data_IF_931710862951
#
_entry.id   IF_931710862951
#
_cell.length_a   1.000
_cell.length_b   1.000
_cell.length_c   1.000
_cell.angle_alpha   90.00
_cell.angle_beta   90.00
_cell.angle_gamma   90.00
#
_symmetry.space_group_name_H-M   'P 1'
#
loop_
_entity.id
_entity.type
_entity.pdbx_description
1 polymer ?
#
# COMPACT_ATOMS: atom_id res chain seq x y z
N UNK A 1 -13.41 8.73 15.41
CA UNK A 1 -13.25 8.78 13.67
C UNK A 1 -13.70 9.85 13.28
N UNK A 2 -13.18 10.68 12.21
CA UNK A 2 -13.60 11.90 11.51
C UNK A 2 -15.59 12.24 10.79
N UNK A 3 -16.04 12.81 10.95
CA UNK A 3 -17.15 12.74 9.79
C UNK A 3 -16.71 12.37 8.45
N UNK A 4 -16.31 13.15 7.89
CA UNK A 4 -15.40 13.13 6.98
C UNK A 4 -14.84 11.64 6.39
N UNK A 5 -14.43 10.68 6.94
CA UNK A 5 -13.73 9.26 6.76
C UNK A 5 -14.79 8.41 7.15
N UNK A 6 -15.52 8.90 8.10
CA UNK A 6 -16.99 7.54 8.28
C UNK A 6 -17.61 7.84 6.95
N UNK A 7 -17.89 8.97 6.73
CA UNK A 7 -18.71 9.07 5.16
C UNK A 7 -18.00 8.61 3.45
N UNK A 8 -16.63 8.54 3.94
CA UNK A 8 -15.45 8.49 3.04
C UNK A 8 -15.76 6.83 3.25
N UNK A 9 -15.59 5.91 4.06
CA UNK A 9 -15.55 4.51 4.37
C UNK A 9 -16.78 4.13 3.88
N UNK A 10 -17.72 4.77 4.07
CA UNK A 10 -19.29 4.55 3.59
C UNK A 10 -19.66 4.67 2.17
N UNK A 11 -18.06 5.18 2.10
CA UNK A 11 -19.12 5.43 0.35
C UNK A 11 -18.18 4.17 -0.68
N UNK A 12 -17.07 4.06 0.12
CA UNK A 12 -16.31 3.19 -0.57
C UNK A 12 -17.25 1.62 -0.30
N UNK A 13 -17.44 1.47 1.15
CA UNK A 13 -18.30 0.31 1.22
C UNK A 13 -19.66 0.03 -0.15
N UNK A 14 -20.23 0.93 0.27
CA UNK A 14 -21.67 1.49 -0.85
C UNK A 14 -21.07 0.73 -2.03
N UNK A 15 -19.67 1.60 -2.75
CA UNK A 15 -19.68 1.03 -3.94
C UNK A 15 -19.09 -0.56 -4.41
N UNK A 16 -18.21 -1.15 -2.93
CA UNK A 16 -18.18 -2.54 -3.08
C UNK A 16 -19.35 -3.13 -3.55
N UNK A 17 -20.15 -2.89 -2.51
CA UNK A 17 -21.77 -3.26 -2.92
C UNK A 17 -21.80 -3.37 -4.29
N UNK A 18 -21.45 -2.67 -4.73
CA UNK A 18 -22.50 -2.12 -6.47
C UNK A 18 -21.35 -3.22 -7.32
N UNK A 19 -20.14 -3.44 -6.91
CA UNK A 19 -19.02 -4.31 -7.28
C UNK A 19 -19.79 -5.62 -7.55
N UNK A 20 -19.62 -6.03 -6.07
CA UNK A 20 -20.25 -7.25 -5.93
C UNK A 20 -21.38 -7.77 -6.51
N UNK A 21 -22.62 -6.40 -6.47
CA UNK A 21 -23.37 -7.21 -7.12
C UNK A 21 -23.91 -7.31 -8.79
N UNK A 22 -22.85 -6.56 -9.37
CA UNK A 22 -22.60 -6.50 -10.71
C UNK A 22 -21.89 -7.50 -11.33
N UNK A 23 -20.37 -7.63 -10.40
CA UNK A 23 -19.70 -8.81 -10.35
C UNK A 23 -20.84 -10.47 -10.67
N UNK A 24 -22.18 -10.64 -9.51
CA UNK A 24 -22.77 -11.90 -9.22
C UNK A 24 -23.59 -11.89 -10.59
N UNK A 25 -24.35 -10.61 -10.92
CA UNK A 25 -25.01 -10.34 -12.15
C UNK A 25 -24.31 -10.74 -13.48
N UNK A 26 -22.70 -10.38 -13.81
CA UNK A 26 -22.22 -10.55 -15.07
C UNK A 26 -22.24 -12.42 -14.58
N UNK A 27 -21.66 -12.78 -13.65
CA UNK A 27 -21.45 -14.51 -13.46
C UNK A 27 -22.62 -15.06 -13.64
N UNK A 28 -24.25 -14.68 -13.27
CA UNK A 28 -25.22 -15.25 -13.56
C UNK A 28 -25.48 -15.34 -15.19
N UNK A 29 -25.05 -14.08 -15.87
CA UNK A 29 -25.02 -13.93 -17.33
C UNK A 29 -24.27 -15.12 -17.97
N UNK A 30 -22.91 -15.42 -17.62
CA UNK A 30 -22.01 -16.10 -18.40
C UNK A 30 -22.65 -17.47 -18.15
N UNK A 31 -23.37 -17.87 -16.61
CA UNK A 31 -23.71 -19.03 -16.74
C UNK A 31 -25.08 -19.58 -17.66
N UNK A 32 -26.10 -18.80 -18.07
CA UNK A 32 -27.11 -18.74 -18.55
C UNK A 32 -26.86 -18.73 -20.01
N UNK A 33 -25.73 -18.12 -20.69
CA UNK A 33 -24.91 -18.17 -21.65
C UNK A 33 -24.28 -19.04 -22.09
N UNK A 34 -24.01 -20.22 -21.04
CA UNK A 34 -23.17 -21.05 -21.24
C UNK A 34 -24.48 -22.59 -21.20
N UNK A 35 -25.43 -22.32 -20.75
CA UNK A 35 -26.40 -22.98 -20.74
C UNK A 35 -27.18 -22.89 -21.87
N UNK A 36 -27.30 -22.16 -22.81
CA UNK A 36 -28.00 -22.09 -24.29
C UNK A 36 -27.04 -22.26 -24.63
N UNK A 37 -25.67 -22.18 -24.84
CA UNK A 37 -24.49 -22.86 -26.06
C UNK A 37 -24.00 -23.93 -26.11
N UNK A 38 -23.48 -24.16 -24.54
CA UNK A 38 -23.19 -25.51 -24.47
C UNK A 38 -21.31 -25.52 -24.51
N UNK A 39 -21.32 -24.29 -24.65
CA UNK A 39 -19.47 -23.83 -24.83
C UNK A 39 -18.50 -24.04 -23.68
N UNK A 40 -17.77 -24.84 -24.14
CA UNK A 40 -16.63 -25.37 -22.72
C UNK A 40 -15.85 -24.18 -22.01
N UNK A 41 -15.62 -22.96 -23.33
CA UNK A 41 -14.68 -21.65 -23.17
C UNK A 41 -15.64 -20.97 -22.52
N UNK A 42 -17.20 -20.94 -22.42
CA UNK A 42 -17.87 -20.18 -21.83
C UNK A 42 -18.09 -20.69 -20.35
N UNK A 43 -17.85 -21.65 -20.08
CA UNK A 43 -18.13 -22.04 -19.10
C UNK A 43 -16.92 -22.00 -18.06
N UNK A 44 -15.77 -22.02 -18.72
CA UNK A 44 -14.66 -21.68 -17.89
C UNK A 44 -14.17 -19.87 -17.39
N UNK A 45 -14.64 -19.21 -18.51
CA UNK A 45 -15.06 -17.52 -18.14
C UNK A 45 -16.08 -17.51 -16.77
N UNK A 46 -17.19 -18.33 -17.41
CA UNK A 46 -18.01 -18.36 -15.97
C UNK A 46 -17.50 -18.88 -14.41
N UNK A 47 -16.79 -19.88 -14.40
CA UNK A 47 -15.99 -20.59 -13.41
C UNK A 47 -15.27 -19.18 -12.78
N UNK A 48 -14.22 -18.70 -13.63
CA UNK A 48 -13.46 -17.93 -13.41
C UNK A 48 -14.08 -16.33 -12.48
N UNK A 49 -15.47 -16.34 -13.04
CA UNK A 49 -16.27 -15.06 -12.61
C UNK A 49 -16.54 -15.99 -11.01
N UNK A 50 -16.74 -16.95 -10.45
CA UNK A 50 -16.79 -17.35 -9.00
C UNK A 50 -16.22 -16.95 -8.22
N UNK A 51 -14.34 -17.09 -8.51
CA UNK A 51 -13.48 -16.39 -7.61
C UNK A 51 -13.32 -14.71 -7.56
N UNK A 52 -14.00 -13.69 -8.65
CA UNK A 52 -13.94 -12.59 -8.33
C UNK A 52 -15.26 -12.22 -7.81
N UNK A 53 -16.11 -13.23 -8.32
CA UNK A 53 -17.57 -12.84 -6.41
C UNK A 53 -17.37 -12.79 -5.00
N UNK A 54 -15.93 -14.54 -4.68
CA UNK A 54 -15.59 -14.40 -3.78
C UNK A 54 -14.47 -13.01 -3.42
N UNK A 55 -13.82 -13.03 -3.77
CA UNK A 55 -12.74 -11.70 -3.66
C UNK A 55 -13.60 -10.41 -3.48
N UNK A 56 -14.95 -10.01 -4.00
CA UNK A 56 -15.61 -9.02 -4.09
C UNK A 56 -16.76 -8.64 -2.70
N UNK A 57 -16.45 -10.56 -2.08
CA UNK A 57 -17.63 -10.56 -1.04
C UNK A 57 -16.25 -10.32 0.24
N UNK A 58 -15.11 -10.95 0.04
CA UNK A 58 -14.31 -10.49 1.24
C UNK A 58 -13.77 -9.12 1.33
N UNK A 59 -13.69 -8.47 0.22
CA UNK A 59 -13.36 -6.84 -0.28
C UNK A 59 -14.34 -6.56 0.80
N UNK A 60 -16.07 -6.26 0.53
CA UNK A 60 -16.99 -5.73 0.74
C UNK A 60 -16.90 -6.50 2.81
N UNK A 61 -16.45 -7.28 3.25
CA UNK A 61 -16.12 -7.72 4.30
C UNK A 61 -15.19 -6.99 5.15
N UNK A 62 -13.96 -6.75 4.42
CA UNK A 62 -12.86 -5.81 4.73
C UNK A 62 -13.58 -4.45 5.26
N UNK A 63 -14.26 -3.90 4.23
CA UNK A 63 -14.58 -2.40 4.41
C UNK A 63 -15.73 -2.63 5.03
N UNK A 64 -16.51 -3.50 5.33
CA UNK A 64 -17.57 -3.08 6.48
C UNK A 64 -16.78 -3.41 8.20
N UNK A 65 -15.35 -4.20 8.60
CA UNK A 65 -14.69 -4.49 9.26
C UNK A 65 -14.24 -2.37 9.76
N UNK A 66 -13.37 -2.13 8.78
CA UNK A 66 -12.57 -0.81 8.78
C UNK A 66 -13.61 0.61 9.11
N UNK A 67 -14.88 0.40 9.35
CA UNK A 67 -15.94 1.09 9.25
C UNK A 67 -16.30 1.28 11.10
N UNK A 68 -15.89 -0.06 11.73
CA UNK A 68 -15.85 0.15 12.98
C UNK A 68 -14.82 0.78 13.59
N UNK A 69 -15.05 1.38 14.71
CA UNK A 69 -14.18 2.45 15.76
C UNK A 69 -13.30 1.07 16.46
N UNK A 70 -12.29 1.80 16.92
CA UNK A 70 -11.37 1.09 17.98
C UNK A 70 -11.92 0.58 19.23
N UNK A 71 -12.00 -0.70 19.64
CA UNK A 71 -12.54 -0.97 20.89
C UNK A 71 -11.23 -1.81 21.78
N UNK A 72 -11.76 -2.01 22.91
CA UNK A 72 -11.09 -3.25 23.55
C UNK A 72 -9.84 -3.81 22.94
N UNK A 73 -10.54 -4.47 22.30
CA UNK A 73 -9.75 -6.11 21.63
C UNK A 73 -9.03 -5.25 20.41
N UNK A 74 -8.98 -4.08 19.58
CA UNK A 74 -8.40 -3.60 18.76
C UNK A 74 -8.07 -1.95 19.26
N UNK A 75 -7.39 -1.54 19.75
CA UNK A 75 -7.03 -0.44 19.92
C UNK A 75 -6.68 0.56 19.35
N UNK A 76 -5.71 0.10 18.39
CA UNK A 76 -5.90 0.66 17.39
C UNK A 76 -6.54 1.06 15.93
N UNK A 77 -7.74 0.18 16.08
CA UNK A 77 -8.73 0.38 15.21
C UNK A 77 -8.86 -1.30 13.82
N UNK A 78 -9.33 -1.14 13.21
CA UNK A 78 -9.32 -2.49 12.12
C UNK A 78 -9.13 -2.56 10.81
N UNK A 79 -8.31 -1.07 11.04
CA UNK A 79 -7.93 -0.33 9.44
C UNK A 79 -6.68 -1.66 8.94
N UNK A 80 -5.90 -2.36 9.37
CA UNK A 80 -5.06 -3.52 9.13
C UNK A 80 -5.65 -4.40 7.93
N UNK A 81 -7.63 -4.70 8.30
CA UNK A 81 -7.74 -5.80 7.60
C UNK A 81 -7.95 -5.54 6.03
N UNK A 82 -8.40 -4.07 5.65
CA UNK A 82 -8.10 -3.94 4.25
C UNK A 82 -6.38 -4.47 3.55
N UNK A 83 -5.42 -4.29 4.19
CA UNK A 83 -4.18 -5.03 3.44
C UNK A 83 -4.47 -6.41 3.94
N UNK A 84 -4.75 -7.53 4.45
CA UNK A 84 -5.19 -8.85 4.50
C UNK A 84 -6.46 -9.35 3.07
N UNK A 85 -7.42 -8.32 3.08
CA UNK A 85 -8.01 -8.59 1.92
C UNK A 85 -7.28 -8.09 0.53
N UNK A 86 -6.30 -7.29 0.88
CA UNK A 86 -5.92 -6.88 -0.76
C UNK A 86 -4.82 -7.61 -0.65
N UNK A 87 -4.25 -9.31 0.21
CA UNK A 87 -3.23 -9.52 -0.10
C UNK A 87 -4.13 -10.89 -0.48
N UNK A 88 -5.08 -11.06 -0.11
CA UNK A 88 -5.98 -12.41 -0.81
C UNK A 88 -6.05 -11.87 -1.98
N UNK A 89 -6.73 -10.59 -2.22
CA UNK A 89 -7.20 -10.41 -4.14
C UNK A 89 -5.60 -10.34 -4.90
N UNK A 90 -4.62 -9.93 -4.44
CA UNK A 90 -3.32 -9.91 -5.16
C UNK A 90 -3.10 -11.27 -5.36
N UNK A 91 -3.20 -12.36 -4.36
CA UNK A 91 -2.81 -13.67 -4.74
C UNK A 91 -3.40 -14.40 -5.45
N UNK A 92 -5.10 -13.93 -5.53
CA UNK A 92 -5.88 -14.18 -6.33
C UNK A 92 -5.26 -14.06 -7.81
N UNK A 93 -5.14 -13.02 -8.08
CA UNK A 93 -4.79 -11.98 -9.47
C UNK A 93 -3.47 -12.78 -9.87
N UNK A 94 -2.81 -12.79 -9.03
CA UNK A 94 -1.08 -14.07 -9.40
C UNK A 94 -1.54 -15.48 -9.61
N UNK A 95 -2.22 -16.25 -9.19
CA UNK A 95 -2.76 -17.65 -9.33
C UNK A 95 -3.59 -17.30 -11.42
N UNK A 96 -4.53 -16.71 -11.29
CA UNK A 96 -5.40 -16.38 -12.41
C UNK A 96 -4.04 -16.07 -13.49
N UNK A 97 -3.27 -15.04 -13.68
CA UNK A 97 -1.92 -15.02 -14.24
C UNK A 97 -1.28 -16.36 -14.62
N UNK A 98 -1.21 -16.70 -13.93
CA UNK A 98 -0.24 -17.99 -13.54
C UNK A 98 -0.81 -19.38 -14.30
N UNK A 99 -2.28 -19.11 -14.14
CA UNK A 99 -2.82 -20.47 -14.53
C UNK A 99 -3.08 -20.11 -16.42
N UNK A 100 -3.19 -19.02 -16.47
CA UNK A 100 -3.80 -18.49 -17.86
C UNK A 100 -2.19 -18.46 -19.31
N UNK A 101 -0.96 -17.74 -17.81
CA UNK A 101 0.23 -18.42 -18.43
C UNK A 101 0.53 -20.44 -19.21
N UNK A 102 -0.46 -21.10 -18.12
CA UNK A 102 -0.07 -22.36 -18.42
C UNK A 102 -0.77 -22.71 -19.28
N UNK A 103 -2.09 -22.09 -19.12
CA UNK A 103 -2.82 -22.50 -20.35
C UNK A 103 -2.70 -21.80 -22.09
N UNK A 104 -2.22 -20.95 -21.85
CA UNK A 104 -1.47 -20.43 -23.23
C UNK A 104 -0.27 -21.31 -23.47
N UNK A 105 0.55 -21.82 -23.04
CA UNK A 105 1.89 -22.72 -23.02
C UNK A 105 1.24 -24.32 -23.63
N UNK A 106 0.26 -24.64 -22.53
CA UNK A 106 -0.34 -25.83 -23.60
C UNK A 106 -1.36 -25.61 -24.84
N UNK A 107 -2.08 -24.25 -24.98
CA UNK A 107 -2.57 -24.76 -26.23
C UNK A 107 -1.79 -24.34 -26.76
N UNK A 108 -0.05 -23.43 -27.31
CA UNK A 108 0.39 -23.81 -27.90
C UNK A 108 1.39 -25.01 -28.75
N UNK A 109 1.32 -26.12 -27.48
CA UNK A 109 1.97 -26.70 -27.55
C UNK A 109 1.09 -28.34 -28.40
N UNK A 110 -0.89 -27.77 -28.72
CA UNK A 110 -1.65 -28.69 -28.46
C UNK A 110 -2.30 -27.87 -29.06
N UNK A 111 -2.60 -27.50 -30.41
CA UNK A 111 -2.93 -26.38 -31.42
C UNK A 111 -4.95 -27.43 -31.33
N UNK A 112 -5.77 -26.51 -30.63
CA UNK A 112 -7.34 -26.58 -30.73
C UNK A 112 -8.00 -25.85 -31.40
N UNK A 113 -9.16 -26.66 -32.57
CA UNK A 113 -9.91 -26.24 -32.94
C UNK A 113 -10.87 -24.82 -32.42
N UNK A 114 -10.50 -23.79 -32.74
CA UNK A 114 -11.86 -23.02 -32.04
C UNK A 114 -13.35 -22.87 -32.58
N UNK A 115 -13.79 -23.41 -32.17
CA UNK A 115 -15.59 -23.93 -32.80
C UNK A 115 -16.69 -22.37 -31.96
N UNK A 116 -17.13 -22.00 -32.75
CA UNK A 116 -18.45 -21.08 -32.29
C UNK A 116 -17.92 -19.61 -31.83
N UNK A 117 -18.18 -19.06 -32.30
CA UNK A 117 -17.61 -17.72 -31.98
C UNK A 117 -18.89 -16.22 -31.31
N UNK A 118 -19.60 -16.23 -31.97
CA UNK A 118 -20.67 -15.20 -32.36
C UNK A 118 -21.02 -15.05 -31.41
N UNK A 119 -21.93 -15.70 -30.50
CA UNK A 119 -22.58 -15.12 -28.94
C UNK A 119 -21.52 -14.80 -27.99
N UNK A 120 -20.97 -15.75 -27.50
CA UNK A 120 -19.62 -16.10 -26.24
C UNK A 120 -19.13 -14.68 -26.51
N UNK A 121 -18.73 -14.18 -28.05
CA UNK A 121 -17.40 -12.87 -27.45
C UNK A 121 -18.37 -11.65 -27.74
N UNK A 122 -19.63 -11.37 -27.84
CA UNK A 122 -20.21 -10.27 -27.68
C UNK A 122 -20.33 -10.00 -25.82
N UNK A 123 -20.87 -11.76 -25.48
CA UNK A 123 -20.88 -11.29 -23.62
C UNK A 123 -19.58 -11.42 -23.08
N UNK A 124 -18.50 -11.81 -23.39
CA UNK A 124 -17.26 -11.14 -23.02
C UNK A 124 -16.86 -9.97 -23.38
N UNK A 125 -16.82 -9.11 -24.17
CA UNK A 125 -16.87 -8.00 -24.56
C UNK A 125 -17.44 -6.97 -23.76
N UNK A 126 -18.96 -6.95 -23.88
CA UNK A 126 -19.64 -6.52 -22.69
C UNK A 126 -19.19 -6.50 -21.06
N UNK A 127 -19.01 -7.58 -20.94
CA UNK A 127 -18.59 -8.24 -19.22
C UNK A 127 -17.08 -6.81 -19.66
N UNK A 128 -16.16 -7.09 -20.27
CA UNK A 128 -14.40 -7.00 -20.06
C UNK A 128 -15.03 -4.89 -20.12
N UNK A 129 -15.56 -4.47 -20.68
CA UNK A 129 -16.37 -3.11 -20.73
C UNK A 129 -17.06 -2.71 -19.19
N UNK A 130 -17.96 -3.35 -18.77
CA UNK A 130 -18.15 -3.67 -17.44
C UNK A 130 -17.48 -3.73 -16.53
N UNK A 131 -16.49 -4.34 -16.02
CA UNK A 131 -15.18 -4.95 -15.52
C UNK A 131 -14.23 -3.81 -15.66
N UNK A 132 -14.03 -3.46 -16.47
CA UNK A 132 -12.80 -1.76 -17.29
C UNK A 132 -13.60 -0.71 -16.01
N UNK A 133 -14.71 -1.01 -16.60
CA UNK A 133 -15.68 0.98 -16.19
C UNK A 133 -15.30 0.83 -14.54
N UNK A 134 -15.91 -0.38 -13.44
CA UNK A 134 -16.01 -0.68 -12.67
C UNK A 134 -14.45 -0.06 -11.89
N UNK A 135 -13.56 -1.27 -12.52
CA UNK A 135 -12.13 -1.63 -11.83
C UNK A 135 -11.81 0.01 -11.77
N UNK A 136 -11.88 1.00 -12.92
CA UNK A 136 -10.99 2.00 -13.24
C UNK A 136 -11.89 3.03 -11.87
N UNK A 137 -13.09 2.97 -11.92
CA UNK A 137 -13.71 3.87 -10.76
C UNK A 137 -13.76 3.32 -9.67
N UNK A 138 -13.09 2.38 -9.12
CA UNK A 138 -12.47 2.14 -7.56
C UNK A 138 -10.92 2.14 -7.64
N UNK A 139 -10.25 1.83 -8.49
CA UNK A 139 -8.96 2.01 -8.50
C UNK A 139 -8.85 3.57 -8.00
N UNK A 140 -9.80 4.81 -8.56
CA UNK A 140 -9.91 5.88 -8.52
C UNK A 140 -10.51 6.27 -7.15
N UNK A 141 -11.32 6.11 -6.86
CA UNK A 141 -12.32 6.08 -5.78
C UNK A 141 -11.56 5.69 -4.18
N UNK A 142 -10.59 4.40 -4.69
CA UNK A 142 -9.63 4.34 -3.18
C UNK A 142 -8.61 4.78 -3.29
N UNK A 143 -8.18 5.09 -4.15
CA UNK A 143 -6.66 6.32 -3.99
C UNK A 143 -7.23 7.65 -3.35
N UNK A 144 -8.56 7.94 -3.56
CA UNK A 144 -8.93 9.20 -3.14
C UNK A 144 -8.92 8.87 -1.94
N UNK A 145 -9.65 7.97 -1.18
CA UNK A 145 -9.68 7.61 0.13
C UNK A 145 -8.98 7.01 0.57
N UNK A 146 -7.75 6.78 0.63
CA UNK A 146 -6.67 5.66 0.53
C UNK A 146 -7.09 4.08 1.01
N UNK A 147 -7.96 3.77 0.42
CA UNK A 147 -8.39 2.26 0.43
C UNK A 147 -7.70 1.22 -0.16
N UNK A 148 -6.94 0.64 0.35
CA UNK A 148 -5.95 -0.11 -0.06
C UNK A 148 -7.04 -1.43 -0.71
N UNK A 149 -8.18 -1.82 0.26
CA UNK A 149 -8.83 -2.85 0.08
C UNK A 149 -9.81 -2.44 -1.47
N UNK A 150 -10.14 -1.35 -1.80
CA UNK A 150 -11.28 -0.60 -2.81
C UNK A 150 -9.75 -0.57 -4.15
N UNK A 151 -8.98 0.07 -4.09
CA UNK A 151 -7.72 -0.14 -4.69
C UNK A 151 -7.40 -1.37 -5.47
N UNK A 152 -7.36 -2.62 -4.53
CA UNK A 152 -7.08 -3.92 -5.30
C UNK A 152 -8.05 -4.22 -5.99
N UNK A 153 -9.72 -4.16 -5.54
CA UNK A 153 -10.88 -4.73 -6.48
C UNK A 153 -11.12 -3.86 -7.32
N UNK A 154 -10.64 -3.12 -7.47
CA UNK A 154 -10.28 -2.26 -8.76
C UNK A 154 -9.43 -2.84 -9.99
N UNK A 155 -8.06 -3.05 -9.26
CA UNK A 155 -7.23 -3.50 -10.27
C UNK A 155 -7.32 -5.15 -10.50
N UNK A 156 -7.86 -6.15 -9.98
CA UNK A 156 -8.35 -6.99 -9.82
C UNK A 156 -9.59 -6.93 -11.49
N UNK A 157 -10.45 -6.06 -11.13
CA UNK A 157 -11.19 -6.04 -12.29
C UNK A 157 -11.04 -5.60 -13.31
N UNK A 158 -9.39 -4.70 -13.36
CA UNK A 158 -8.84 -4.81 -14.63
C UNK A 158 -7.72 -5.54 -15.14
N UNK A 159 -7.91 -6.31 -14.68
CA UNK A 159 -7.12 -7.44 -15.27
C UNK A 159 -7.50 -8.60 -15.67
N UNK A 160 -9.22 -8.84 -14.94
CA UNK A 160 -9.98 -9.81 -15.92
C UNK A 160 -10.14 -8.71 -17.58
N UNK A 161 -10.38 -7.33 -17.01
CA UNK A 161 -10.51 -6.96 -18.68
C UNK A 161 -9.53 -6.77 -19.51
N UNK A 162 -7.89 -7.41 -19.11
CA UNK A 162 -6.97 -7.25 -19.76
C UNK A 162 -6.84 -9.26 -20.34
N UNK A 163 -7.47 -9.62 -19.03
CA UNK A 163 -7.66 -11.05 -19.79
C UNK A 163 -8.85 -11.48 -21.23
N UNK A 164 -9.66 -10.06 -21.07
CA UNK A 164 -10.57 -10.74 -21.96
C UNK A 164 -9.95 -10.33 -23.19
N UNK A 165 -9.78 -8.63 -22.79
CA UNK A 165 -9.21 -8.06 -24.50
C UNK A 165 -7.80 -8.61 -24.58
N UNK A 166 -7.16 -9.36 -24.26
CA UNK A 166 -6.20 -10.91 -24.98
C UNK A 166 -6.80 -11.62 -25.47
N UNK A 167 -7.88 -11.89 -25.26
CA UNK A 167 -8.67 -13.23 -25.71
C UNK A 167 -9.14 -12.54 -27.26
N UNK A 168 -10.05 -11.21 -27.10
CA UNK A 168 -10.68 -10.59 -28.28
C UNK A 168 -9.09 -10.17 -29.22
N UNK A 169 -8.27 -10.09 -28.71
CA UNK A 169 -7.45 -9.40 -29.81
C UNK A 169 -6.74 -10.65 -30.42
N UNK A 170 -6.33 -11.91 -29.94
CA UNK A 170 -6.05 -13.13 -30.49
C UNK A 170 -6.88 -13.72 -30.99
N UNK A 171 -7.84 -13.88 -31.05
CA UNK A 171 -9.30 -14.36 -32.07
C UNK A 171 -9.66 -13.29 -32.97
N UNK A 172 -9.49 -11.69 -32.88
CA UNK A 172 -9.12 -10.99 -33.98
C UNK A 172 -8.46 -11.15 -34.61
N UNK A 173 -7.34 -11.14 -34.47
CA UNK A 173 -5.84 -11.83 -35.26
C UNK A 173 -6.49 -12.84 -36.54
N UNK A 174 -6.38 -14.39 -35.64
CA UNK A 174 -7.05 -15.14 -35.97
C UNK A 174 -8.19 -15.32 -36.72
N UNK A 175 -9.25 -14.45 -36.88
CA UNK A 175 -10.42 -14.48 -37.77
C UNK A 175 -9.73 -13.42 -39.30
N UNK A 176 -9.09 -12.36 -38.77
CA UNK A 176 -8.91 -11.88 -39.68
C UNK A 176 -7.01 -12.55 -40.79
N UNK A 177 -6.78 -13.35 -40.19
CA UNK A 177 -5.80 -14.12 -40.48
C UNK A 177 -6.45 -15.08 -41.53
N UNK A 178 -7.98 -16.18 -40.95
CA UNK A 178 -8.28 -16.74 -41.71
C UNK A 178 -8.84 -16.01 -42.97
N UNK A 179 -9.42 -15.40 -42.68
CA UNK A 179 -10.58 -14.47 -44.09
C UNK A 179 -9.27 -13.61 -44.94
N UNK A 180 -7.78 -13.59 -44.59
CA UNK A 180 -6.94 -13.66 -45.86
C UNK A 180 -6.05 -15.41 -46.46
N UNK A 181 -6.59 -15.98 -45.82
CA UNK A 181 -5.95 -17.41 -46.54
C UNK A 181 -4.73 -17.58 -45.59
N UNK A 182 -4.13 -16.82 -44.20
CA UNK A 182 -3.55 -16.90 -43.53
C UNK A 182 -3.60 -17.83 -41.95
N UNK A 183 -3.17 -18.93 -42.16
CA UNK A 183 -3.19 -19.85 -40.20
C UNK A 183 -2.43 -18.86 -39.29
N UNK A 184 -3.08 -18.04 -39.11
CA UNK A 184 -2.56 -17.16 -37.78
C UNK A 184 -3.22 -17.71 -36.08
N UNK A 185 -3.01 -19.20 -36.19
CA UNK A 185 -3.82 -19.46 -34.67
C UNK A 185 -2.86 -19.59 -33.57
N UNK A 186 -1.73 -19.59 -33.78
CA UNK A 186 -0.17 -19.15 -32.90
C UNK A 186 0.01 -17.94 -32.53
N UNK A 187 -0.90 -16.75 -32.96
CA UNK A 187 -1.33 -15.66 -31.69
C UNK A 187 -1.78 -15.33 -30.90
N UNK A 188 -3.29 -16.45 -30.90
CA UNK A 188 -3.64 -16.25 -29.85
C UNK A 188 -3.06 -17.00 -28.52
N UNK A 189 -2.68 -17.64 -28.72
CA UNK A 189 -1.52 -18.52 -27.15
C UNK A 189 -0.55 -17.09 -27.32
N UNK A 190 -0.03 -16.57 -27.99
CA UNK A 190 1.01 -15.64 -28.03
C UNK A 190 0.71 -14.02 -26.65
N UNK A 191 -0.76 -13.79 -27.82
CA UNK A 191 -1.45 -12.88 -26.74
C UNK A 191 -1.84 -13.11 -25.46
N UNK A 192 -2.37 -14.54 -24.87
CA UNK A 192 -2.91 -14.75 -23.92
C UNK A 192 -1.54 -14.70 -22.91
N UNK A 193 -0.11 -15.30 -23.26
CA UNK A 193 1.17 -15.51 -22.65
C UNK A 193 1.41 -13.86 -21.92
N UNK A 194 1.24 -12.97 -23.24
CA UNK A 194 1.92 -11.77 -22.74
C UNK A 194 1.21 -10.57 -21.56
N UNK A 195 -0.86 -11.14 -21.81
CA UNK A 195 -1.51 -10.50 -20.97
C UNK A 195 -1.39 -11.26 -19.63
N UNK A 196 -1.06 -12.84 -19.74
CA UNK A 196 -0.67 -13.46 -18.44
C UNK A 196 0.30 -12.73 -17.29
N UNK A 197 1.11 -12.67 -18.19
CA UNK A 197 2.69 -12.15 -17.60
C UNK A 197 2.21 -10.61 -17.46
N UNK A 198 1.39 -9.98 -17.43
CA UNK A 198 0.77 -8.23 -17.01
C UNK A 198 0.47 -9.02 -16.06
N UNK A 199 -0.83 -9.86 -16.00
CA UNK A 199 -1.92 -9.80 -14.98
C UNK A 199 -0.94 -10.66 -14.13
N UNK A 200 -0.47 -11.68 -13.72
CA UNK A 200 0.83 -11.74 -12.77
C UNK A 200 1.86 -10.78 -12.47
N UNK A 201 2.52 -9.88 -13.00
CA UNK A 201 3.18 -8.84 -12.44
C UNK A 201 2.41 -7.63 -11.51
N UNK A 202 0.92 -7.57 -12.07
CA UNK A 202 0.30 -6.77 -11.62
C UNK A 202 -0.58 -7.36 -9.73
N UNK A 203 -0.30 -8.63 -9.63
CA UNK A 203 -1.17 -9.27 -8.68
C UNK A 203 -0.15 -9.85 -7.85
N UNK A 204 1.14 -9.60 -8.31
CA UNK A 204 2.56 -9.52 -7.13
C UNK A 204 2.74 -7.90 -6.92
N UNK A 205 2.71 -7.58 -7.63
CA UNK A 205 2.70 -5.84 -6.68
C UNK A 205 1.74 -5.91 -6.06
N UNK A 206 0.46 -6.17 -5.98
CA UNK A 206 -0.24 -5.59 -5.43
C UNK A 206 0.19 -6.10 -3.89
N UNK A 207 -0.07 -7.67 -3.75
CA UNK A 207 0.62 -8.88 -2.58
C UNK A 207 1.44 -7.96 -1.95
N UNK A 208 3.18 -7.57 -2.98
CA UNK A 208 4.49 -7.04 -1.94
C UNK A 208 3.25 -5.73 -1.12
N UNK A 209 2.74 -4.76 -1.95
CA UNK A 209 2.56 -3.89 -1.66
C UNK A 209 1.66 -3.84 0.17
N UNK A 210 0.50 -4.99 -0.18
CA UNK A 210 -0.24 -5.17 1.03
C UNK A 210 0.54 -6.19 2.59
N UNK A 211 1.54 -6.67 1.80
CA UNK A 211 2.80 -7.31 2.71
C UNK A 211 3.41 -6.32 3.58
N UNK A 212 4.21 -5.34 2.73
CA UNK A 212 4.71 -4.20 3.12
C UNK A 212 3.80 -3.32 4.30
N UNK A 213 3.22 -2.96 3.60
CA UNK A 213 1.92 -2.47 4.92
C UNK A 213 1.36 -3.30 5.65
N UNK A 214 1.12 -4.61 6.26
CA UNK A 214 0.94 -5.95 7.21
C UNK A 214 2.26 -5.95 8.00
N UNK A 215 3.25 -5.23 7.84
CA UNK A 215 4.94 -5.33 7.89
C UNK A 215 5.11 -3.61 8.72
N UNK A 216 4.21 -2.97 8.97
CA UNK A 216 4.70 -1.93 9.23
C UNK A 216 5.34 -1.08 8.35
N UNK A 217 5.59 -1.40 7.15
CA UNK A 217 6.66 -0.22 6.01
C UNK A 217 6.26 0.88 6.55
N UNK A 218 7.21 1.62 6.39
CA UNK A 218 7.27 2.98 6.41
C UNK A 218 6.39 4.18 4.95
N UNK A 219 5.59 4.58 5.54
CA UNK A 219 4.96 5.44 4.19
C UNK A 219 5.98 6.59 3.98
N UNK A 220 6.89 6.82 3.06
CA UNK A 220 7.67 7.22 2.67
C UNK A 220 7.98 9.08 2.18
N UNK A 221 6.19 9.36 1.57
CA UNK A 221 5.57 10.55 1.25
C UNK A 221 5.11 11.12 2.99
N UNK A 222 4.93 9.91 3.67
CA UNK A 222 4.45 10.96 5.19
C UNK A 222 5.45 11.31 5.61
N UNK A 223 6.02 10.17 5.47
CA UNK A 223 7.54 10.56 6.49
C UNK A 223 8.71 11.78 6.09
N UNK A 224 8.07 12.10 4.70
CA UNK A 224 8.48 13.72 3.74
C UNK A 224 7.75 14.98 4.82
N UNK A 225 6.35 14.51 4.69
CA UNK A 225 5.31 15.58 5.21
C UNK A 225 5.53 15.82 6.79
N UNK A 226 5.56 14.66 7.50
CA UNK A 226 6.12 14.75 9.23
C UNK A 226 7.77 15.65 9.49
N UNK A 227 8.69 15.37 8.52
CA UNK A 227 9.98 15.93 8.81
C UNK A 227 10.09 17.48 8.37
N UNK A 228 9.16 17.80 6.92
CA UNK A 228 9.11 19.03 6.99
C UNK A 228 8.21 19.95 7.93
N UNK A 229 7.29 19.67 8.08
CA UNK A 229 6.42 20.12 9.41
C UNK A 229 7.40 20.13 10.58
N UNK A 230 8.07 19.48 11.38
CA UNK A 230 9.15 19.33 12.72
C UNK A 230 10.03 20.70 11.64
N UNK A 231 10.76 20.64 10.98
CA UNK A 231 11.54 21.34 10.51
C UNK A 231 11.48 22.28 10.45
N UNK A 232 10.00 23.31 10.10
CA UNK A 232 8.97 24.16 9.75
C UNK A 232 8.97 24.87 11.70
N UNK A 233 8.36 24.15 12.20
CA UNK A 233 7.66 24.50 13.47
C UNK A 233 8.99 24.36 14.28
N UNK A 234 10.17 23.88 14.48
CA UNK A 234 11.26 23.67 15.40
C UNK A 234 11.64 25.06 16.00
N UNK A 235 11.49 25.19 17.33
CA UNK A 235 12.56 26.05 17.27
C UNK A 235 13.81 26.25 18.67
N UNK A 236 14.40 27.18 19.44
CA UNK A 236 15.10 26.48 20.07
C UNK A 236 15.16 25.59 21.24
N UNK A 237 14.24 25.33 21.78
CA UNK A 237 13.99 24.55 22.74
C UNK A 237 13.82 23.13 22.17
N UNK A 238 13.90 22.68 20.71
CA UNK A 238 13.87 21.40 19.97
C UNK A 238 15.52 21.54 19.68
N UNK A 239 16.05 20.32 20.68
CA UNK A 239 17.85 20.11 19.95
C UNK A 239 17.72 19.61 18.63
N UNK A 240 17.02 17.75 19.32
CA UNK A 240 16.95 16.82 18.13
C UNK A 240 15.69 16.22 18.03
N UNK A 241 15.29 15.54 17.12
CA UNK A 241 14.91 14.58 16.46
C UNK A 241 14.83 13.49 16.19
N UNK A 242 14.61 12.27 16.44
CA UNK A 242 15.00 10.94 16.06
C UNK A 242 13.99 9.73 16.25
N UNK A 243 14.45 8.79 16.00
CA UNK A 243 13.41 7.77 16.41
C UNK A 243 12.01 7.50 15.32
N UNK A 244 11.94 8.52 14.45
CA UNK A 244 10.42 8.86 14.02
C UNK A 244 10.42 8.01 12.62
N UNK A 245 9.26 7.10 13.29
CA UNK A 245 8.83 5.95 12.68
C UNK A 245 6.99 6.68 12.53
N UNK A 246 6.97 6.05 10.77
CA UNK A 246 5.35 6.92 10.18
C UNK A 246 5.24 5.12 9.84
N UNK A 247 3.70 4.76 10.32
CA UNK A 247 2.89 3.46 9.99
C UNK A 247 1.28 4.00 9.53
N UNK A 248 0.71 2.80 8.36
CA UNK A 248 -0.31 3.26 8.18
C UNK A 248 -1.36 1.89 8.69
N UNK A 249 -2.82 2.43 9.43
CA UNK A 249 -3.73 1.50 9.73
C UNK A 249 -4.62 1.52 9.09
N UNK A 250 -4.83 1.31 7.92
CA UNK A 250 -5.92 1.83 6.46
C UNK A 250 -5.87 3.03 5.89
N UNK A 251 -6.64 3.70 6.68
CA UNK A 251 -6.62 5.29 6.19
C UNK A 251 -6.31 5.88 7.30
N UNK A 252 -6.17 5.41 8.54
CA UNK A 252 -5.22 6.37 9.49
C UNK A 252 -3.87 5.84 9.62
N UNK A 253 -2.98 7.11 9.83
CA UNK A 253 -1.78 7.72 10.22
C UNK A 253 -1.01 7.60 11.76
N UNK A 254 0.38 6.79 12.32
CA UNK A 254 0.61 6.57 13.48
C UNK A 254 1.70 6.86 13.06
N UNK A 255 2.33 8.19 14.00
CA UNK A 255 3.46 9.19 13.76
C UNK A 255 3.91 8.91 15.40
N UNK A 256 4.92 8.01 15.37
CA UNK A 256 6.48 8.03 16.43
C UNK A 256 7.31 8.62 16.45
N UNK A 257 7.85 9.68 17.72
CA UNK A 257 9.17 10.04 17.13
C UNK A 257 9.85 10.77 18.64
N UNK A 258 10.62 10.44 18.92
CA UNK A 258 11.80 10.79 20.09
C UNK A 258 12.32 12.69 19.81
N UNK A 259 12.16 13.34 21.01
CA UNK A 259 12.08 14.90 21.06
C UNK A 259 12.98 15.22 22.01
N UNK A 260 14.38 15.53 21.76
CA UNK A 260 15.55 15.76 22.43
C UNK A 260 15.45 17.66 23.06
N UNK A 261 14.74 18.33 24.27
CA UNK A 261 14.82 19.24 24.55
C UNK A 261 15.81 19.39 26.04
N UNK A 262 16.03 20.70 26.17
CA UNK A 262 16.64 21.17 27.30
C UNK A 262 15.85 20.64 28.63
N UNK A 263 17.30 20.12 29.25
CA UNK A 263 16.16 19.29 30.67
C UNK A 263 15.79 20.12 32.07
N UNK A 264 15.93 21.50 31.52
CA UNK A 264 14.91 22.46 32.13
C UNK A 264 13.58 22.86 31.93
N UNK A 265 13.27 22.52 31.01
CA UNK A 265 11.72 22.93 30.71
C UNK A 265 10.59 22.12 31.40
N UNK A 266 9.80 22.61 31.70
CA UNK A 266 8.29 22.06 32.54
C UNK A 266 7.93 21.35 31.69
N UNK A 267 7.48 20.30 31.99
CA UNK A 267 6.02 19.75 30.92
C UNK A 267 4.87 20.40 30.12
N UNK A 268 4.48 21.51 31.37
CA UNK A 268 3.87 22.46 30.23
C UNK A 268 4.44 22.93 29.48
N UNK A 269 5.56 23.19 29.37
CA UNK A 269 6.06 24.01 28.19
C UNK A 269 6.00 23.12 26.84
N UNK A 270 6.71 21.34 27.60
CA UNK A 270 7.05 20.55 26.46
C UNK A 270 5.59 20.19 25.98
N UNK A 271 4.52 20.16 26.69
CA UNK A 271 3.02 19.97 25.83
C UNK A 271 2.79 20.78 25.03
N UNK A 272 3.27 22.41 25.03
CA UNK A 272 3.03 23.21 23.95
C UNK A 272 3.65 23.24 22.64
N UNK A 273 5.47 22.52 22.75
CA UNK A 273 5.80 22.41 21.99
C UNK A 273 5.13 20.77 20.70
N UNK A 274 4.93 19.54 21.66
CA UNK A 274 4.00 18.29 21.17
C UNK A 274 2.97 19.10 20.20
N UNK A 275 1.86 20.23 21.01
CA UNK A 275 0.85 20.41 20.32
C UNK A 275 0.81 21.23 19.00
N UNK A 276 2.01 21.92 19.21
CA UNK A 276 2.65 22.57 17.68
C UNK A 276 2.40 21.76 16.82
N UNK A 277 3.87 20.65 16.70
CA UNK A 277 3.80 20.04 16.04
C UNK A 277 2.51 18.99 15.34
N UNK A 278 2.44 18.69 16.56
CA UNK A 278 0.47 18.03 16.20
C UNK A 278 -0.08 18.85 15.29
N UNK A 279 -0.36 20.15 15.69
CA UNK A 279 -1.39 20.71 14.75
C UNK A 279 -0.55 20.99 13.57
N UNK A 280 0.31 21.08 13.16
CA UNK A 280 1.01 21.46 11.90
C UNK A 280 1.13 20.18 11.10
N UNK A 281 0.98 19.13 11.51
CA UNK A 281 1.02 17.35 10.95
C UNK A 281 0.11 17.16 10.69
N UNK A 282 -1.13 17.53 11.11
CA UNK A 282 -2.78 17.46 11.63
C UNK A 282 -3.67 18.41 9.78
N UNK A 283 -2.38 19.26 10.33
CA UNK A 283 -3.11 20.50 9.22
C UNK A 283 -2.88 19.88 7.51
N UNK A 284 -1.81 19.29 7.85
CA UNK A 284 -1.13 18.46 6.40
C UNK A 284 -2.02 17.31 6.04
N UNK A 285 -2.21 16.57 6.91
CA UNK A 285 -2.38 15.14 6.62
C UNK A 285 -3.48 14.50 7.29
N UNK A 286 -4.56 15.83 7.86
CA UNK A 286 -5.87 15.60 8.21
C UNK A 286 -5.61 15.42 10.08
N UNK A 287 -7.31 15.05 10.35
CA UNK A 287 -7.47 15.37 11.73
C UNK A 287 -7.30 13.35 12.39
N UNK A 288 -6.87 12.73 11.10
CA UNK A 288 -6.89 11.22 11.96
C UNK A 288 -5.49 11.17 11.72
N UNK A 289 -4.85 11.58 12.36
CA UNK A 289 -3.16 11.02 12.04
C UNK A 289 -3.07 11.45 13.81
N UNK A 290 -2.88 9.85 14.54
CA UNK A 290 -2.37 9.77 15.81
C UNK A 290 -0.33 10.10 16.14
N UNK A 291 -0.60 10.98 16.68
CA UNK A 291 1.33 11.07 16.78
C UNK A 291 1.24 11.28 18.42
N UNK A 292 2.38 10.81 18.74
CA UNK A 292 3.41 10.58 19.82
C UNK A 292 4.80 11.22 20.16
N UNK A 293 5.14 12.17 20.70
CA UNK A 293 6.23 12.97 21.15
C UNK A 293 6.99 12.10 22.29
N UNK A 294 8.05 10.90 22.51
CA UNK A 294 8.71 11.07 23.51
C UNK A 294 9.49 12.05 23.90
N UNK A 295 9.16 12.88 25.15
CA UNK A 295 10.26 13.64 25.21
C UNK A 295 11.35 13.84 25.58
N UNK A 296 12.65 13.93 25.40
CA UNK A 296 13.95 13.17 26.24
C UNK A 296 14.69 14.51 26.54
N UNK A 297 15.04 14.58 27.96
CA UNK A 297 15.96 15.54 28.40
C UNK A 297 17.39 15.61 27.64
N UNK A 298 17.84 16.66 27.48
CA UNK A 298 19.38 16.87 27.04
C UNK A 298 20.55 16.01 28.03
N UNK A 299 21.43 15.68 27.40
CA UNK A 299 22.82 15.21 28.06
C UNK A 299 23.82 16.41 27.55
N UNK A 300 24.85 16.04 28.06
CA UNK A 300 25.70 17.28 28.11
C UNK A 300 26.83 17.21 26.28
N UNK A 301 26.40 16.17 25.62
CA UNK A 301 26.77 15.91 24.24
C UNK A 301 26.11 16.72 23.21
N UNK A 302 24.90 17.28 24.19
CA UNK A 302 23.88 17.95 23.06
C UNK A 302 24.25 19.75 22.89
N UNK A 303 25.14 19.93 24.12
CA UNK A 303 25.30 21.24 24.68
C UNK A 303 25.46 22.40 22.96
N UNK A 304 26.26 21.29 22.03
CA UNK A 304 27.18 21.86 20.50
C UNK A 304 25.55 22.38 20.06
N UNK A 305 24.76 21.73 19.71
CA UNK A 305 23.61 22.33 19.53
C UNK A 305 22.38 22.61 20.27
N UNK A 306 22.33 22.81 21.63
CA UNK A 306 21.82 23.48 22.40
C UNK A 306 21.72 25.14 22.55
N UNK A 307 20.65 25.66 22.05
CA UNK A 307 20.80 27.44 22.36
C UNK A 307 20.63 27.76 23.30
N UNK A 308 20.14 27.58 24.74
CA UNK A 308 19.71 27.90 26.01
C UNK A 308 20.99 28.54 26.61
N UNK A 309 21.21 29.67 26.09
CA UNK A 309 22.18 29.97 27.25
C UNK A 309 22.36 30.03 28.49
N UNK A 310 21.07 30.25 29.18
CA UNK A 310 21.00 29.78 30.36
C UNK A 310 20.74 28.40 30.94
N UNK A 311 21.63 27.83 30.50
CA UNK A 311 21.70 26.45 31.11
C UNK A 311 23.10 26.35 31.65
N UNK A 312 22.66 25.96 33.48
CA UNK A 312 23.66 25.91 34.31
C UNK A 312 24.73 24.25 34.06
N UNK A 313 23.95 23.66 33.66
CA UNK A 313 24.76 22.32 33.43
C UNK A 313 25.39 22.15 31.78
N UNK A 314 25.56 23.90 31.60
CA UNK A 314 26.39 23.87 29.64
C UNK A 314 28.04 23.19 29.72
N UNK A 315 28.12 21.81 28.98
CA UNK A 315 29.50 21.52 29.11
C UNK A 315 30.60 22.07 28.06
N UNK A 316 29.80 22.78 26.80
CA UNK A 316 30.45 23.65 25.88
C UNK A 316 29.64 24.33 25.20
N UNK A 317 30.40 25.59 24.57
CA UNK A 317 28.92 26.62 23.74
C UNK A 317 28.08 26.10 22.52
N UNK A 318 27.34 27.22 22.57
CA UNK A 318 26.79 26.35 20.81
C UNK A 318 27.57 26.58 19.89
N UNK A 319 27.33 25.97 18.83
CA UNK A 319 28.41 25.78 17.56
C UNK A 319 26.99 25.74 16.39
N UNK A 320 26.21 24.78 16.61
CA UNK A 320 25.20 24.98 15.23
C UNK A 320 24.03 24.20 15.66
N UNK A 321 23.24 24.13 14.67
CA UNK A 321 21.29 24.09 14.46
C UNK A 321 21.86 22.70 13.59
N UNK A 322 21.39 21.47 14.72
CA UNK A 322 21.38 19.93 13.96
C UNK A 322 20.41 20.30 12.79
N UNK A 323 20.66 19.83 11.27
CA UNK A 323 20.24 19.72 10.67
C UNK A 323 18.61 18.10 10.53
N UNK A 324 17.82 18.41 10.29
CA UNK A 324 16.87 16.90 10.72
C UNK A 324 16.56 16.75 9.00
N UNK A 325 17.45 15.77 8.51
CA UNK A 325 17.10 15.36 7.35
C UNK A 325 16.44 13.77 7.45
N UNK A 326 15.34 13.33 6.44
CA UNK A 326 14.59 12.02 6.26
C UNK A 326 15.67 11.04 6.75
N UNK A 327 17.08 10.80 6.10
CA UNK A 327 17.80 10.25 6.83
C UNK A 327 18.82 10.61 8.35
N UNK A 328 18.39 10.85 8.99
CA UNK A 328 18.82 11.38 10.43
C UNK A 328 17.36 11.02 10.83
N UNK A 329 16.27 12.09 11.31
CA UNK A 329 14.94 11.67 11.96
C UNK A 329 14.57 10.08 11.54
N UNK A 330 15.05 9.31 10.86
CA UNK A 330 14.59 7.74 10.95
C UNK A 330 15.36 6.79 12.15
N UNK A 331 16.58 7.56 12.61
CA UNK A 331 17.50 6.43 12.94
C UNK A 331 17.25 6.12 14.65
N UNK A 332 17.39 4.76 14.88
CA UNK A 332 17.06 4.75 16.13
C UNK A 332 17.68 4.98 17.25
N UNK A 333 19.32 5.96 17.07
CA UNK A 333 20.06 6.13 18.16
C UNK A 333 20.18 7.42 17.62
N UNK A 334 20.34 8.74 18.67
CA UNK A 334 20.70 10.24 18.73
C UNK A 334 21.99 10.20 17.64
N UNK A 335 21.84 10.60 16.55
CA UNK A 335 23.10 10.69 16.03
C UNK A 335 24.43 10.94 16.64
N UNK A 336 24.79 11.41 17.65
CA UNK A 336 25.98 11.36 18.60
C UNK A 336 26.68 10.26 19.30
N UNK A 337 26.02 9.34 20.05
CA UNK A 337 25.54 8.58 20.20
C UNK A 337 26.79 7.38 19.29
N UNK A 338 26.55 7.42 18.36
CA UNK A 338 27.39 6.61 17.54
C UNK A 338 28.77 7.08 17.19
N UNK A 339 28.81 8.61 16.85
CA UNK A 339 30.08 9.39 16.89
C UNK A 339 30.94 9.19 18.15
N UNK A 340 30.14 8.77 19.28
CA UNK A 340 31.10 8.74 21.01
C UNK A 340 31.42 7.15 20.76
N UNK A 341 30.89 6.15 21.21
CA UNK A 341 30.75 4.96 21.13
C UNK A 341 32.08 4.39 19.99
N UNK A 342 32.31 4.69 18.81
CA UNK A 342 33.28 4.80 17.90
C UNK A 342 34.51 5.36 18.20
N UNK A 343 34.47 6.42 19.06
CA UNK A 343 35.47 7.26 19.79
C UNK A 343 35.81 6.71 21.13
N UNK A 344 35.13 6.15 21.96
CA UNK A 344 35.18 5.38 22.94
C UNK A 344 35.90 4.22 22.55
N UNK A 345 35.48 3.36 21.79
CA UNK A 345 35.83 2.02 21.31
C UNK A 345 37.63 2.21 20.51
N UNK A 346 37.50 3.14 20.28
CA UNK A 346 38.92 3.82 19.42
C UNK A 346 40.23 4.28 20.30
N UNK A 347 39.69 4.96 21.73
CA UNK A 347 40.18 5.00 22.73
C UNK A 347 40.72 4.42 23.64
N UNK A 348 40.09 2.71 23.69
CA UNK A 348 39.98 1.75 24.39
C UNK A 348 40.35 1.19 24.10
N UNK A 349 40.93 0.85 22.52
CA UNK A 349 41.93 -0.25 21.77
C UNK A 349 43.32 0.36 21.70
N UNK A 350 43.67 1.24 21.85
CA UNK A 350 44.87 2.48 21.61
C UNK A 350 45.44 2.55 23.26
N UNK A 351 44.87 1.89 24.45
CA UNK A 351 45.33 2.18 25.90
C UNK A 351 45.67 0.48 26.23
N UNK A 352 44.96 -0.07 25.38
CA UNK A 352 45.34 -1.51 25.44
C UNK A 352 46.92 -1.98 24.58
N UNK A 353 47.01 -1.70 23.53
CA UNK A 353 48.28 -1.68 23.00
C UNK A 353 49.33 -0.80 23.75
N UNK A 354 49.37 -0.05 24.66
CA UNK A 354 49.99 0.62 25.57
C UNK A 354 50.55 -0.23 26.42
N UNK A 355 50.01 -1.47 26.76
CA UNK A 355 50.52 -1.65 28.06
C UNK A 355 50.62 -3.25 28.15
N UNK A 356 51.67 -3.58 26.33
CA UNK A 356 52.22 -5.20 26.23
C UNK A 356 53.25 -4.66 25.77
N UNK A 357 54.53 -3.56 25.87
CA UNK A 357 55.24 -3.68 25.33
C UNK A 357 56.28 -3.35 26.45
N UNK A 358 56.79 -3.70 27.56
CA UNK A 358 57.37 -3.56 28.52
C UNK A 358 57.86 -5.27 29.29
#
# INVERSE_FOLDING_TARGET
MDKAKMEAARRNYNFQKVIAAVGFILMSGKFLAYYITGSVAILTDAMESIVNVVAGVIGLYALYLTMKPADDSHPYGHGKIELISSSIEGSMISIAGALIILESVDRFLHPSDINSLDIGLVIVAVAALVNFAMGYMAIRMGRSTNSVALEASGKHLCSDTYSSVGILLGLGIVYAGNALGYDLGIFDPIMALIFGAVIVVTGVRVLLKSMNGIMDSADIEVLRVVTRCINHERDENVIDVHHLRVVRYGSSVHVDAHMTVPGRLTVEEVEKIVDRFSKAIKDQLGDDVDITFMAESCDNMFCRYCQDEGCDHRAVGFVDIKYLGIDTVIKNDTHYLKAVRGRNERISDTRDEGKNGE
#
